data_IF_163373176703
#
_entry.id   IF_163373176703
#
_cell.length_a   1.000
_cell.length_b   1.000
_cell.length_c   1.000
_cell.angle_alpha   90.00
_cell.angle_beta   90.00
_cell.angle_gamma   90.00
#
_symmetry.space_group_name_H-M   'P 1'
#
loop_
_entity.id
_entity.type
_entity.pdbx_description
1 polymer ?
#
# COMPACT_ATOMS: atom_id res chain seq x y z
N UNK A 1 -4.28 -34.94 33.47
CA UNK A 1 -5.05 -34.05 32.34
C UNK A 1 -4.78 -32.47 33.07
N UNK A 2 -3.59 -31.60 32.50
CA UNK A 2 -3.48 -31.10 32.90
C UNK A 2 -4.71 -29.69 32.48
N UNK A 3 -5.20 -29.00 32.87
CA UNK A 3 -6.14 -27.70 32.69
C UNK A 3 -5.30 -26.65 31.64
N UNK A 4 -4.11 -26.73 31.87
CA UNK A 4 -3.47 -25.79 30.60
C UNK A 4 -3.47 -26.21 29.34
N UNK A 5 -3.84 -27.96 29.27
CA UNK A 5 -4.16 -28.13 28.15
C UNK A 5 -5.63 -27.83 27.11
N UNK A 6 -6.69 -27.33 28.13
CA UNK A 6 -7.88 -27.06 28.08
C UNK A 6 -8.21 -25.12 27.73
N UNK A 7 -6.71 -24.66 27.58
CA UNK A 7 -6.77 -22.86 27.91
C UNK A 7 -6.05 -22.92 26.76
N UNK A 8 -5.18 -23.45 25.66
CA UNK A 8 -4.75 -22.83 24.16
C UNK A 8 -5.87 -22.37 23.76
N UNK A 9 -6.93 -21.40 23.98
CA UNK A 9 -7.24 -20.83 23.22
C UNK A 9 -6.70 -20.15 21.85
N UNK A 10 -6.51 -21.00 20.75
CA UNK A 10 -6.03 -21.13 19.61
C UNK A 10 -5.69 -19.45 19.28
N UNK A 11 -4.88 -18.72 19.42
CA UNK A 11 -5.08 -17.41 18.73
C UNK A 11 -3.74 -17.76 17.72
N UNK A 12 -4.42 -18.70 16.73
CA UNK A 12 -3.82 -18.46 15.55
C UNK A 12 -3.76 -17.24 14.77
N UNK A 13 -2.18 -16.91 14.37
CA UNK A 13 -2.26 -15.97 13.92
C UNK A 13 -2.32 -15.91 12.47
N UNK A 14 -2.66 -14.48 11.72
CA UNK A 14 -3.21 -14.76 10.25
C UNK A 14 -2.37 -13.92 9.48
N UNK A 15 -1.78 -14.79 8.47
CA UNK A 15 -0.74 -13.98 7.57
C UNK A 15 -1.69 -14.05 6.12
N UNK A 16 -1.62 -12.92 5.60
CA UNK A 16 -2.28 -12.64 4.67
C UNK A 16 -1.59 -12.43 3.36
N UNK A 17 -1.78 -12.79 2.73
CA UNK A 17 -0.39 -12.61 1.12
C UNK A 17 -1.12 -12.20 -0.37
N UNK A 18 -1.11 -11.09 -0.59
CA UNK A 18 -1.66 -10.49 -1.76
C UNK A 18 -0.79 -10.65 -3.03
N UNK A 19 -0.73 -11.79 -3.39
CA UNK A 19 0.42 -12.05 -4.82
C UNK A 19 -0.37 -11.33 -6.22
N UNK A 20 0.93 -11.07 -6.71
CA UNK A 20 0.60 -10.36 -8.11
C UNK A 20 1.84 -10.56 -9.09
N UNK A 21 1.97 -10.24 -10.49
CA UNK A 21 2.49 -9.56 -11.22
C UNK A 21 2.90 -8.29 -11.18
N UNK A 22 1.89 -7.50 -10.97
CA UNK A 22 1.56 -5.79 -10.98
C UNK A 22 2.80 -5.29 -11.99
N UNK A 23 1.79 -5.38 -13.12
CA UNK A 23 2.84 -4.65 -14.36
C UNK A 23 1.44 -3.17 -15.06
N UNK A 24 1.90 -2.18 -14.56
CA UNK A 24 2.24 -1.61 -13.33
C UNK A 24 1.25 -1.97 -12.54
N UNK A 25 1.89 -1.84 -11.22
CA UNK A 25 1.15 -1.59 -9.96
C UNK A 25 0.13 -0.21 -10.25
N UNK A 26 -0.78 0.35 -9.59
CA UNK A 26 -1.59 1.37 -9.34
C UNK A 26 -2.47 1.16 -8.30
N UNK A 27 -3.31 3.06 -8.01
CA UNK A 27 -4.31 2.76 -7.08
C UNK A 27 -5.05 1.65 -6.35
N UNK A 28 -5.44 1.20 -8.06
CA UNK A 28 -6.77 0.13 -7.85
C UNK A 28 -5.96 -1.03 -6.41
N UNK A 29 -4.68 -1.38 -7.09
CA UNK A 29 -4.09 -2.65 -6.43
C UNK A 29 -3.97 -1.93 -4.69
N UNK A 30 -3.47 -0.90 -4.52
CA UNK A 30 -2.99 -0.01 -3.18
C UNK A 30 -4.75 -0.34 -2.24
N UNK A 31 -5.77 -0.15 -3.20
CA UNK A 31 -6.89 0.12 -2.58
C UNK A 31 -7.13 -1.54 -2.16
N UNK A 32 -6.58 -2.03 -2.18
CA UNK A 32 -7.14 -3.64 -2.05
C UNK A 32 -5.97 -3.97 -1.12
N UNK A 33 -4.65 -3.60 -1.14
CA UNK A 33 -4.03 -4.00 -0.04
C UNK A 33 -4.62 -3.13 1.24
N UNK A 34 -4.87 -2.05 1.94
CA UNK A 34 -5.72 -1.25 2.26
C UNK A 34 -6.96 -1.87 2.63
N UNK A 35 -7.82 -2.36 2.13
CA UNK A 35 -8.77 -2.74 2.46
C UNK A 35 -8.78 -4.66 2.89
N UNK A 36 -7.53 -5.01 2.49
CA UNK A 36 -7.29 -6.08 3.77
C UNK A 36 -6.43 -5.78 4.83
N UNK A 37 -5.69 -4.88 4.95
CA UNK A 37 -5.03 -4.02 6.48
C UNK A 37 -6.65 -3.58 7.27
N UNK A 38 -7.78 -3.08 6.54
CA UNK A 38 -8.59 -2.24 7.70
C UNK A 38 -9.87 -3.88 7.82
N UNK A 39 -10.27 -4.77 6.92
CA UNK A 39 -10.58 -5.82 7.40
C UNK A 39 -10.30 -7.08 7.96
N UNK A 40 -8.88 -7.03 8.29
CA UNK A 40 -8.03 -7.87 8.90
C UNK A 40 -7.03 -7.18 9.53
N UNK A 41 -7.76 -6.74 10.62
CA UNK A 41 -6.96 -5.65 11.44
C UNK A 41 -5.79 -6.16 12.30
N UNK A 42 -6.18 -7.44 12.30
CA UNK A 42 -4.88 -8.63 13.66
C UNK A 42 -4.10 -9.54 12.63
N UNK A 43 -4.04 -9.20 11.11
CA UNK A 43 -3.23 -9.98 10.34
C UNK A 43 -2.01 -8.84 10.01
N UNK A 44 -1.37 -10.14 9.57
CA UNK A 44 -0.20 -9.54 8.98
C UNK A 44 -0.12 -9.60 7.47
N UNK A 45 0.02 -8.27 6.84
CA UNK A 45 -0.57 -8.45 5.36
C UNK A 45 0.50 -7.87 4.53
N UNK A 46 0.82 -8.86 3.48
CA UNK A 46 2.10 -8.75 2.58
C UNK A 46 1.42 -8.72 1.27
N UNK A 47 2.09 -7.53 0.18
CA UNK A 47 1.81 -8.23 -1.18
C UNK A 47 3.55 -8.72 -1.27
N UNK A 48 2.90 -10.23 -2.21
CA UNK A 48 3.95 -10.96 -2.43
C UNK A 48 4.30 -10.68 -4.42
N UNK A 49 5.66 -10.03 -5.00
CA UNK A 49 5.70 -10.28 -6.09
C UNK A 49 7.25 -10.44 -6.63
N UNK A 50 7.19 -10.89 -7.48
CA UNK A 50 8.77 -11.43 -8.50
C UNK A 50 9.54 -10.11 -9.04
N UNK A 51 10.64 -10.43 -9.74
CA UNK A 51 11.69 -9.83 -9.82
C UNK A 51 11.41 -10.32 -11.73
N UNK A 52 10.66 -11.19 -12.33
CA UNK A 52 10.60 -11.67 -13.66
C UNK A 52 10.14 -11.04 -14.20
N UNK A 53 10.67 -9.99 -15.55
CA UNK A 53 10.56 -9.11 -16.67
C UNK A 53 10.17 -10.13 -17.42
N UNK A 54 9.28 -10.16 -18.78
CA UNK A 54 8.81 -10.41 -20.03
C UNK A 54 8.81 -8.97 -20.82
N UNK A 55 9.71 -8.76 -21.38
CA UNK A 55 9.27 -7.38 -22.65
C UNK A 55 8.29 -5.98 -22.02
N UNK A 56 7.39 -5.98 -23.28
CA UNK A 56 6.33 -5.02 -22.95
C UNK A 56 4.97 -5.68 -21.90
N UNK A 57 4.86 -6.92 -21.61
CA UNK A 57 3.94 -7.61 -21.22
C UNK A 57 4.04 -7.35 -19.45
N UNK A 58 5.75 -7.08 -19.07
CA UNK A 58 5.75 -7.73 -17.57
C UNK A 58 7.32 -7.12 -17.87
N UNK A 59 6.97 -5.43 -17.73
CA UNK A 59 8.47 -4.62 -18.25
C UNK A 59 9.38 -4.16 -16.78
N UNK A 60 8.87 -4.44 -15.95
CA UNK A 60 9.46 -3.70 -14.23
C UNK A 60 9.78 -4.81 -13.33
N UNK A 61 10.95 -4.67 -13.09
CA UNK A 61 11.56 -5.32 -12.01
C UNK A 61 10.89 -5.12 -10.54
N UNK A 62 11.24 -6.01 -9.31
CA UNK A 62 10.90 -6.08 -8.37
C UNK A 62 11.33 -4.63 -7.44
N UNK A 63 12.45 -3.80 -7.76
CA UNK A 63 12.45 -2.50 -7.22
C UNK A 63 11.60 -1.78 -7.54
N UNK A 64 11.78 -1.52 -8.72
CA UNK A 64 10.65 -0.76 -9.56
C UNK A 64 9.17 -0.73 -9.24
N UNK A 65 8.29 -2.37 -9.28
CA UNK A 65 7.80 -2.43 -8.84
C UNK A 65 7.18 -1.61 -7.29
N UNK A 66 8.09 -2.27 -6.38
CA UNK A 66 8.62 -1.49 -4.87
C UNK A 66 7.77 -0.39 -4.87
N UNK A 67 8.52 0.44 -5.62
CA UNK A 67 8.62 2.05 -5.46
C UNK A 67 7.27 2.79 -5.98
N UNK A 68 6.69 1.83 -7.20
CA UNK A 68 5.09 1.94 -7.47
C UNK A 68 3.92 1.55 -6.25
N UNK A 69 4.33 1.09 -5.95
CA UNK A 69 3.44 0.29 -4.46
C UNK A 69 3.59 1.21 -3.38
N UNK A 70 4.38 1.75 -2.98
CA UNK A 70 4.61 2.94 -2.11
C UNK A 70 4.42 4.28 -2.65
N UNK A 71 4.08 4.33 -3.46
CA UNK A 71 3.60 5.87 -4.23
C UNK A 71 2.28 5.44 -4.11
N UNK A 72 0.95 4.21 -4.41
CA UNK A 72 0.04 3.91 -4.38
C UNK A 72 -0.60 3.41 -2.76
N UNK A 73 0.82 4.34 -1.53
CA UNK A 73 -0.02 3.58 -0.07
C UNK A 73 0.54 2.72 0.34
N UNK A 74 1.15 1.81 -0.45
CA UNK A 74 1.81 0.11 0.59
C UNK A 74 2.86 0.33 1.27
N UNK A 75 2.80 0.01 2.65
CA UNK A 75 4.25 0.01 2.96
C UNK A 75 5.11 -0.41 2.69
N UNK A 76 7.01 -0.19 2.91
CA UNK A 76 7.72 -0.91 1.84
C UNK A 76 8.42 -2.06 3.06
N UNK A 77 7.75 -2.65 3.92
CA UNK A 77 8.13 -3.43 4.59
C UNK A 77 6.76 -4.44 4.39
N UNK A 78 5.77 -4.68 3.81
CA UNK A 78 4.91 -5.25 3.39
C UNK A 78 5.20 -5.83 1.98
N UNK A 79 5.82 -5.36 1.04
CA UNK A 79 6.52 -5.19 -0.44
C UNK A 79 7.33 -6.32 -0.07
N UNK A 80 7.25 -7.67 -0.64
CA UNK A 80 7.71 -8.63 -0.24
C UNK A 80 8.12 -9.51 -1.72
N UNK A 81 9.40 -9.71 -1.78
CA UNK A 81 9.97 -10.61 -3.50
C UNK A 81 9.88 -11.81 -3.50
N UNK A 82 9.40 -12.35 -3.69
CA UNK A 82 9.13 -14.06 -4.08
C UNK A 82 9.63 -14.69 -5.51
N UNK A 83 10.25 -15.62 -5.68
CA UNK A 83 10.32 -16.39 -6.90
C UNK A 83 8.81 -16.56 -7.33
N UNK A 84 7.88 -17.22 -6.84
CA UNK A 84 6.30 -17.67 -7.30
C UNK A 84 5.66 -16.74 -6.34
N UNK A 85 4.95 -15.98 -6.45
CA UNK A 85 4.06 -15.15 -5.90
C UNK A 85 2.78 -15.98 -5.08
N UNK A 86 2.57 -16.89 -5.63
CA UNK A 86 1.00 -17.77 -5.83
C UNK A 86 1.49 -18.63 -4.84
N UNK A 87 2.80 -18.98 -4.65
CA UNK A 87 3.49 -19.91 -3.42
C UNK A 87 4.01 -19.15 -2.61
N UNK A 88 4.84 -18.14 -2.11
CA UNK A 88 5.36 -17.22 -1.43
C UNK A 88 6.17 -17.84 -0.08
N UNK A 89 6.88 -18.56 -0.70
CA UNK A 89 7.74 -20.13 0.02
C UNK A 89 8.64 -18.54 0.75
N UNK A 90 9.20 -17.71 0.54
CA UNK A 90 10.05 -17.06 1.20
C UNK A 90 9.26 -15.89 1.92
N UNK A 91 8.08 -15.48 2.15
CA UNK A 91 7.37 -14.81 3.18
C UNK A 91 6.57 -16.00 4.63
N UNK A 92 6.20 -17.10 3.70
CA UNK A 92 5.67 -18.22 4.70
C UNK A 92 6.65 -19.23 5.35
N UNK A 93 8.03 -19.48 5.06
CA UNK A 93 8.94 -19.51 5.97
C UNK A 93 8.94 -18.77 7.49
N UNK A 94 8.80 -18.28 7.45
CA UNK A 94 8.99 -16.93 8.39
C UNK A 94 8.13 -16.88 9.70
N UNK A 95 7.15 -18.43 9.23
CA UNK A 95 5.74 -17.81 10.55
C UNK A 95 5.90 -19.96 11.10
N UNK A 96 4.63 -19.84 12.05
CA UNK A 96 4.89 -21.04 12.18
C UNK A 96 3.59 -22.11 11.59
N UNK A 97 4.34 -23.17 10.75
CA UNK A 97 3.27 -23.56 10.41
C UNK A 97 2.45 -24.18 10.82
N UNK A 98 2.45 -24.96 12.26
CA UNK A 98 1.56 -25.39 13.18
C UNK A 98 0.69 -24.61 14.35
N UNK A 99 0.64 -23.46 13.75
CA UNK A 99 -0.19 -22.20 14.51
C UNK A 99 -0.58 -21.45 13.65
N UNK A 100 -0.07 -21.01 12.30
CA UNK A 100 -0.15 -19.59 11.93
C UNK A 100 -1.22 -20.11 10.47
N UNK A 101 -2.26 -19.14 9.51
CA UNK A 101 -2.91 -19.71 8.91
C UNK A 101 -2.80 -18.76 7.60
N UNK A 102 -2.45 -19.09 6.41
CA UNK A 102 -1.97 -18.43 5.20
C UNK A 102 -3.28 -18.15 4.36
N UNK A 103 -3.13 -17.11 4.11
CA UNK A 103 -4.65 -16.93 2.94
C UNK A 103 -4.02 -15.88 1.61
N UNK A 104 -4.30 -16.41 0.65
CA UNK A 104 -3.90 -15.70 -0.63
C UNK A 104 -4.94 -15.30 -0.99
N UNK A 105 -4.68 -13.30 -0.61
CA UNK A 105 -6.07 -12.40 -1.56
C UNK A 105 -5.83 -12.37 -2.86
N UNK A 106 -6.70 -12.79 -3.51
CA UNK A 106 -6.57 -12.84 -5.42
C UNK A 106 -7.89 -12.29 -5.80
N UNK A 107 -7.61 -11.58 -7.12
CA UNK A 107 -8.93 -10.99 -7.12
C UNK A 107 -9.98 -12.08 -8.07
N UNK A 108 -11.12 -10.92 -7.89
CA UNK A 108 -11.96 -11.90 -8.39
C UNK A 108 -11.80 -12.53 -9.49
N UNK A 109 -11.46 -11.54 -10.45
CA UNK A 109 -11.15 -11.59 -11.94
C UNK A 109 -10.49 -12.71 -12.13
N UNK A 110 -9.03 -13.04 -11.71
CA UNK A 110 -8.40 -14.13 -11.56
C UNK A 110 -9.13 -15.40 -10.97
N UNK A 111 -10.10 -15.08 -10.04
CA UNK A 111 -10.79 -16.29 -9.55
C UNK A 111 -11.47 -17.24 -10.29
N UNK A 112 -12.13 -16.39 -11.24
CA UNK A 112 -13.05 -16.62 -12.81
C UNK A 112 -12.47 -17.00 -13.58
N UNK A 113 -11.20 -16.88 -13.98
CA UNK A 113 -10.45 -17.42 -15.15
C UNK A 113 -9.54 -18.66 -15.02
N UNK A 114 -9.41 -19.03 -13.49
CA UNK A 114 -8.53 -20.09 -12.95
C UNK A 114 -9.20 -21.45 -12.44
N UNK A 115 -9.18 -22.13 -13.55
CA UNK A 115 -9.82 -23.35 -12.75
C UNK A 115 -9.57 -24.02 -11.32
N UNK A 116 -8.34 -23.86 -11.36
CA UNK A 116 -7.89 -24.46 -9.86
C UNK A 116 -8.18 -23.64 -8.74
N UNK A 117 -9.26 -22.73 -8.47
CA UNK A 117 -9.92 -21.93 -8.05
C UNK A 117 -11.62 -22.22 -7.80
N UNK A 118 -12.25 -23.29 -8.57
CA UNK A 118 -13.12 -23.45 -8.23
C UNK A 118 -13.47 -24.22 -7.07
N UNK A 119 -14.70 -23.55 -6.25
CA UNK A 119 -14.93 -24.37 -4.70
C UNK A 119 -15.67 -24.94 -5.22
N UNK A 120 -16.71 -24.80 -6.26
CA UNK A 120 -18.33 -25.35 -6.13
C UNK A 120 -18.81 -26.28 -5.33
N UNK A 121 -17.88 -27.16 -5.13
CA UNK A 121 -18.12 -28.48 -4.55
C UNK A 121 -17.71 -28.40 -2.78
N UNK A 122 -17.68 -26.98 -2.79
CA UNK A 122 -17.04 -26.01 -1.05
C UNK A 122 -15.59 -26.50 -0.77
N UNK A 123 -14.87 -27.83 -0.65
CA UNK A 123 -13.55 -28.18 -0.53
C UNK A 123 -13.47 -28.76 -1.57
N UNK A 124 -11.60 -28.43 -2.37
CA UNK A 124 -11.10 -28.53 -3.49
C UNK A 124 -10.56 -29.90 -3.38
N UNK A 125 -10.48 -30.58 -4.39
CA UNK A 125 -9.62 -32.33 -4.29
C UNK A 125 -8.61 -31.64 -5.50
N UNK A 126 -7.45 -32.68 -5.03
CA UNK A 126 -6.81 -33.23 -5.82
C UNK A 126 -7.35 -34.21 -6.72
N UNK A 127 -6.69 -34.56 -8.08
CA UNK A 127 -7.16 -36.14 -8.78
C UNK A 127 -7.43 -37.00 -8.41
N UNK A 128 -6.42 -37.24 -7.47
CA UNK A 128 -6.46 -38.96 -6.37
C UNK A 128 -7.50 -38.52 -5.13
N UNK A 129 -8.47 -37.64 -5.16
CA UNK A 129 -9.60 -37.66 -4.43
C UNK A 129 -9.16 -37.30 -2.81
N UNK A 130 -7.64 -36.78 -2.72
CA UNK A 130 -7.38 -35.74 -1.10
C UNK A 130 -7.44 -34.90 -1.28
N UNK A 131 -8.18 -34.12 -0.23
CA UNK A 131 -8.19 -32.65 -0.18
C UNK A 131 -6.79 -31.89 -0.99
N UNK A 132 -7.20 -30.50 -1.73
CA UNK A 132 -6.34 -29.91 -2.24
C UNK A 132 -5.23 -28.79 -0.74
N UNK A 133 -4.30 -28.77 -0.67
CA UNK A 133 -3.54 -27.99 -0.10
C UNK A 133 -4.61 -26.58 -0.02
N UNK A 134 -4.58 -25.60 -1.19
CA UNK A 134 -5.40 -24.28 -1.10
C UNK A 134 -6.63 -24.54 -1.13
N UNK A 135 -7.47 -24.12 -0.27
CA UNK A 135 -8.97 -24.29 0.55
C UNK A 135 -9.74 -22.96 0.01
N UNK A 136 -11.08 -23.12 -0.02
CA UNK A 136 -11.53 -21.46 0.33
C UNK A 136 -11.41 -21.26 1.49
N UNK A 137 -11.39 -19.80 1.53
CA UNK A 137 -11.35 -19.16 3.30
C UNK A 137 -12.58 -18.96 3.51
N UNK A 138 -13.03 -19.31 4.78
CA UNK A 138 -14.33 -19.03 5.22
C UNK A 138 -14.22 -18.25 6.53
N UNK A 139 -13.00 -17.93 7.03
CA UNK A 139 -12.73 -17.42 8.50
C UNK A 139 -12.01 -18.54 9.26
N UNK A 140 -10.74 -17.91 10.34
CA UNK A 140 -9.98 -18.21 11.73
C UNK A 140 -10.81 -19.59 11.88
N UNK A 141 -11.44 -19.30 12.52
CA UNK A 141 -12.23 -20.69 13.53
C UNK A 141 -12.08 -21.94 12.38
N UNK A 142 -12.72 -22.12 11.23
CA UNK A 142 -13.19 -22.70 10.27
C UNK A 142 -11.78 -23.58 9.30
N UNK A 143 -10.62 -22.83 9.77
CA UNK A 143 -9.23 -22.77 8.77
C UNK A 143 -8.34 -24.06 9.79
N UNK A 144 -7.83 -24.63 9.75
CA UNK A 144 -6.30 -25.30 9.90
C UNK A 144 -4.84 -24.74 9.50
N UNK A 145 -4.19 -25.01 10.07
CA UNK A 145 -2.73 -24.07 10.01
C UNK A 145 -2.23 -24.86 8.36
N UNK A 146 -1.12 -23.29 8.19
CA UNK A 146 -0.65 -23.86 6.94
C UNK A 146 0.39 -25.23 6.81
N UNK A 147 0.83 -25.79 7.91
CA UNK A 147 1.25 -27.31 7.61
C UNK A 147 0.44 -28.20 6.77
N UNK A 148 -1.17 -27.87 6.61
CA UNK A 148 -1.89 -28.48 6.13
C UNK A 148 -2.71 -27.72 4.99
N UNK A 149 -3.36 -26.68 5.32
CA UNK A 149 -3.88 -26.11 4.29
C UNK A 149 -3.38 -24.32 4.32
N UNK A 150 -3.58 -24.00 2.95
CA UNK A 150 -3.38 -22.66 2.58
C UNK A 150 -4.76 -22.21 2.22
N UNK A 151 -5.12 -20.84 2.39
CA UNK A 151 -6.67 -20.70 2.21
C UNK A 151 -6.54 -19.22 1.00
N UNK A 152 -7.64 -19.45 0.05
CA UNK A 152 -8.09 -18.33 -1.19
C UNK A 152 -9.21 -17.94 -0.67
N UNK A 153 -8.90 -16.33 -0.79
CA UNK A 153 -9.88 -15.33 -0.57
C UNK A 153 -10.16 -14.15 -1.66
N UNK A 154 -11.27 -13.93 -1.79
CA UNK A 154 -11.77 -13.21 -3.45
C UNK A 154 -11.45 -11.60 -2.85
N UNK A 155 -10.62 -10.56 -3.40
CA UNK A 155 -10.85 -9.20 -2.88
C UNK A 155 -11.53 -8.64 -3.90
N UNK A 156 -11.80 -7.31 -3.67
CA UNK A 156 -13.13 -6.54 -4.40
C UNK A 156 -12.02 -6.06 -5.63
N UNK A 157 -12.80 -5.14 -6.53
CA UNK A 157 -11.72 -4.43 -7.56
C UNK A 157 -12.48 -2.90 -7.54
N UNK A 158 -11.57 -2.07 -7.51
CA UNK A 158 -11.53 -0.87 -7.25
C UNK A 158 -11.45 -0.31 -8.58
N UNK A 159 -12.50 0.20 -9.21
CA UNK A 159 -12.32 1.12 -10.11
C UNK A 159 -11.59 1.98 -10.42
N UNK A 160 -10.82 2.87 -11.41
CA UNK A 160 -10.86 3.96 -11.23
C UNK A 160 -10.55 4.66 -12.42
N UNK A 161 -10.44 5.89 -12.99
CA UNK A 161 -9.92 6.42 -14.21
C UNK A 161 -8.60 7.22 -14.43
N UNK A 162 -8.37 6.97 -15.37
CA UNK A 162 -6.86 7.59 -15.97
C UNK A 162 -7.27 8.65 -17.27
N UNK A 163 -6.85 9.70 -17.18
CA UNK A 163 -7.22 10.72 -18.30
C UNK A 163 -8.22 11.02 -18.90
N UNK A 164 -9.41 10.39 -17.49
CA UNK A 164 -11.06 10.34 -17.68
C UNK A 164 -11.96 9.00 -18.39
N UNK A 165 -10.66 7.98 -18.64
CA UNK A 165 -11.51 6.53 -19.10
C UNK A 165 -10.77 5.55 -18.03
N UNK A 166 -12.54 4.84 -17.73
CA UNK A 166 -11.96 3.88 -16.96
C UNK A 166 -10.96 2.63 -17.48
N UNK A 167 -10.03 2.06 -16.77
CA UNK A 167 -9.20 1.63 -16.71
C UNK A 167 -9.95 -0.02 -16.17
N UNK A 168 -10.04 -1.24 -17.51
CA UNK A 168 -9.97 -1.93 -17.37
C UNK A 168 -8.89 -3.30 -17.39
N UNK A 169 -7.99 -3.04 -17.31
CA UNK A 169 -6.64 -4.29 -17.48
C UNK A 169 -5.22 -2.82 -17.93
N UNK A 170 -4.49 -3.89 -17.37
CA UNK A 170 -3.07 -3.44 -17.47
C UNK A 170 -2.25 -3.19 -18.61
N UNK A 171 -2.80 -4.12 -19.39
CA UNK A 171 -2.37 -4.02 -20.97
C UNK A 171 -3.08 -2.14 -21.65
N UNK A 172 -4.23 -1.73 -21.26
CA UNK A 172 -4.69 -0.68 -21.45
C UNK A 172 -3.98 0.60 -20.73
N UNK A 173 -3.32 0.18 -19.73
CA UNK A 173 -2.24 1.11 -18.97
C UNK A 173 -1.15 1.32 -19.88
N UNK A 174 -0.63 0.38 -20.02
CA UNK A 174 0.90 -0.09 -20.98
C UNK A 174 0.43 0.82 -22.27
N UNK A 175 -0.41 0.39 -22.70
CA UNK A 175 -1.00 0.94 -24.21
C UNK A 175 -1.30 3.18 -24.23
N UNK A 176 -2.04 3.17 -22.98
CA UNK A 176 -2.32 4.92 -22.91
C UNK A 176 -0.64 5.77 -22.66
N UNK A 177 0.17 4.73 -22.15
CA UNK A 177 1.99 5.35 -21.90
C UNK A 177 2.64 5.20 -22.80
N UNK A 178 2.75 4.11 -23.43
CA UNK A 178 3.60 3.75 -24.93
C UNK A 178 3.37 4.71 -26.30
N UNK A 179 1.85 5.54 -25.96
CA UNK A 179 1.42 6.70 -27.27
C UNK A 179 1.50 8.12 -26.76
N UNK A 180 1.90 8.00 -25.14
CA UNK A 180 1.34 9.38 -24.56
C UNK A 180 2.70 10.41 -25.00
N UNK A 181 2.38 11.23 -25.05
CA UNK A 181 4.11 12.64 -24.79
C UNK A 181 3.96 12.49 -23.47
N UNK A 182 4.96 13.44 -22.77
CA UNK A 182 5.41 14.05 -21.92
C UNK A 182 4.63 14.32 -20.89
N UNK A 183 4.09 15.47 -21.31
CA UNK A 183 2.63 15.75 -20.57
C UNK A 183 1.57 15.01 -20.45
N UNK A 184 1.14 14.22 -21.08
CA UNK A 184 0.18 13.18 -21.48
C UNK A 184 0.63 12.11 -20.23
N UNK A 185 1.91 11.58 -20.40
CA UNK A 185 2.40 10.67 -19.27
C UNK A 185 2.25 11.15 -17.86
N UNK A 186 2.90 12.43 -17.54
CA UNK A 186 2.64 12.77 -16.17
C UNK A 186 1.06 13.03 -15.99
N UNK A 187 -0.21 13.68 -16.24
CA UNK A 187 -1.01 13.11 -16.53
C UNK A 187 -1.56 12.11 -16.07
N UNK A 188 -0.89 10.76 -16.93
CA UNK A 188 -1.30 9.23 -16.21
C UNK A 188 -0.59 8.88 -15.33
N UNK A 189 0.39 8.92 -14.85
CA UNK A 189 0.97 8.86 -13.65
C UNK A 189 0.59 9.66 -12.29
N UNK A 190 -0.19 10.51 -12.55
CA UNK A 190 -0.66 11.20 -11.54
C UNK A 190 -2.39 10.79 -11.63
N UNK A 191 -2.80 10.28 -12.27
CA UNK A 191 -3.88 9.20 -11.71
C UNK A 191 -4.10 8.09 -11.13
N UNK A 192 -2.88 7.17 -12.30
CA UNK A 192 -2.54 6.15 -11.46
C UNK A 192 -2.36 6.09 -10.51
N UNK A 193 -1.50 6.88 -9.72
CA UNK A 193 -1.12 7.05 -8.40
C UNK A 193 -2.33 8.28 -7.13
N UNK A 194 -2.70 8.59 -7.90
CA UNK A 194 -3.64 9.59 -7.33
C UNK A 194 -2.60 11.01 -6.59
N UNK A 195 -1.76 11.12 -6.97
CA UNK A 195 -0.69 11.93 -6.84
C UNK A 195 -0.70 13.25 -7.93
N UNK A 196 -0.02 14.64 -7.19
CA UNK A 196 -0.15 15.58 -7.71
C UNK A 196 1.50 16.00 -8.35
N UNK A 197 2.47 15.93 -8.16
CA UNK A 197 3.50 15.65 -8.42
C UNK A 197 4.27 14.34 -8.21
N UNK A 198 4.30 13.69 -9.80
CA UNK A 198 4.89 12.39 -9.98
C UNK A 198 6.61 12.21 -9.35
N UNK A 199 7.14 11.51 -9.03
CA UNK A 199 8.69 11.92 -8.67
C UNK A 199 9.22 11.19 -10.14
N UNK A 200 10.75 12.03 -10.02
CA UNK A 200 10.96 12.17 -11.42
C UNK A 200 11.79 10.63 -11.78
N UNK A 201 12.41 9.82 -11.26
CA UNK A 201 13.01 8.69 -10.86
C UNK A 201 11.83 7.48 -11.69
N UNK A 202 10.17 7.84 -11.33
CA UNK A 202 8.88 6.87 -11.40
C UNK A 202 9.11 7.36 -13.01
N UNK A 203 8.81 8.84 -13.23
CA UNK A 203 8.43 8.62 -14.88
C UNK A 203 9.27 8.41 -15.45
N UNK A 204 10.76 8.38 -15.14
CA UNK A 204 11.84 7.77 -15.83
C UNK A 204 12.15 6.34 -16.10
N UNK A 205 10.98 5.50 -15.49
CA UNK A 205 11.36 4.00 -15.10
C UNK A 205 9.78 3.90 -16.14
N UNK A 206 9.00 4.70 -15.83
CA UNK A 206 8.18 4.54 -17.23
C UNK A 206 8.15 4.70 -18.01
N UNK A 207 9.35 6.21 -18.57
CA UNK A 207 9.47 6.45 -20.08
C UNK A 207 10.74 5.14 -20.82
N UNK A 208 11.51 4.94 -19.92
CA UNK A 208 12.19 3.89 -20.04
C UNK A 208 11.73 2.38 -20.54
N UNK A 209 10.53 2.18 -19.57
CA UNK A 209 9.94 0.27 -19.85
C UNK A 209 8.86 0.65 -20.74
N UNK A 210 8.11 1.30 -21.24
CA UNK A 210 7.06 1.78 -21.63
C UNK A 210 6.72 2.74 -22.84
N UNK A 211 7.29 3.56 -22.65
CA UNK A 211 7.26 4.90 -23.39
C UNK A 211 7.84 4.93 -24.64
N UNK A 212 7.78 6.24 -25.47
CA UNK A 212 7.77 6.13 -27.00
C UNK A 212 9.51 5.19 -27.43
N UNK A 213 9.42 4.03 -28.08
CA UNK A 213 9.94 3.51 -29.10
C UNK A 213 11.06 4.52 -30.16
N UNK A 214 10.48 5.46 -30.71
CA UNK A 214 10.53 6.26 -31.52
C UNK A 214 11.67 7.10 -31.47
N UNK A 215 11.66 8.00 -30.01
CA UNK A 215 11.92 9.04 -29.43
C UNK A 215 13.60 8.70 -28.85
N UNK A 216 13.79 7.02 -28.79
CA UNK A 216 15.04 6.48 -28.38
C UNK A 216 15.77 5.99 -29.79
N UNK A 217 15.88 6.82 -30.96
CA UNK A 217 16.22 6.27 -32.14
C UNK A 217 17.65 7.09 -32.31
N UNK A 218 18.99 7.57 -31.79
CA UNK A 218 19.95 7.74 -32.20
C UNK A 218 21.04 6.95 -31.56
N UNK A 219 22.06 6.38 -32.14
CA UNK A 219 23.25 5.42 -31.28
C UNK A 219 23.74 6.48 -30.88
N UNK A 220 24.24 4.92 -29.67
CA UNK A 220 25.36 4.68 -29.63
C UNK A 220 25.56 3.22 -28.78
N UNK A 221 26.15 2.08 -29.15
CA UNK A 221 26.80 0.51 -29.39
C UNK A 221 27.31 0.81 -27.58
N UNK A 222 27.92 -0.10 -27.03
CA UNK A 222 28.49 -1.07 -25.98
C UNK A 222 30.35 0.24 -25.68
N UNK A 223 29.94 1.01 -24.63
CA UNK A 223 31.34 1.18 -24.21
C UNK A 223 30.52 2.41 -22.97
N UNK A 224 31.65 2.90 -21.89
CA UNK A 224 32.20 2.02 -20.86
C UNK A 224 31.53 2.16 -19.86
N UNK A 225 31.77 1.93 -18.46
CA UNK A 225 31.89 2.06 -17.42
C UNK A 225 33.05 3.13 -16.53
N UNK A 226 33.56 3.28 -17.36
CA UNK A 226 34.85 4.68 -17.02
C UNK A 226 34.03 5.94 -16.86
N UNK A 227 32.88 6.65 -17.31
CA UNK A 227 32.65 7.96 -17.14
C UNK A 227 31.90 8.08 -15.82
N UNK A 228 31.09 6.95 -15.43
CA UNK A 228 30.45 6.81 -14.34
C UNK A 228 31.36 7.04 -12.91
N UNK A 229 32.39 6.80 -13.34
CA UNK A 229 33.13 6.97 -11.35
C UNK A 229 34.14 8.24 -11.66
N UNK A 230 34.16 9.05 -12.84
CA UNK A 230 34.53 10.57 -12.29
C UNK A 230 33.70 11.60 -11.97
N UNK A 231 32.69 11.30 -12.15
CA UNK A 231 31.50 12.18 -11.67
C UNK A 231 31.03 12.18 -10.09
N UNK A 232 31.14 10.98 -9.33
CA UNK A 232 31.01 10.95 -8.04
C UNK A 232 32.02 11.94 -7.07
N UNK A 233 33.41 11.68 -7.55
CA UNK A 233 34.23 12.52 -7.15
C UNK A 233 33.92 13.49 -7.79
N UNK A 234 33.00 14.62 -8.10
CA UNK A 234 33.12 16.17 -8.20
C UNK A 234 31.31 16.79 -7.47
N UNK A 235 30.53 16.01 -7.49
CA UNK A 235 29.30 16.22 -6.34
C UNK A 235 29.78 16.05 -5.06
N UNK A 236 30.39 15.09 -3.95
CA UNK A 236 30.79 15.32 -2.98
C UNK A 236 31.20 16.53 -2.53
N UNK A 237 32.06 17.53 -3.37
CA UNK A 237 32.73 19.11 -3.01
C UNK A 237 31.69 20.05 -3.04
N UNK A 238 30.21 20.29 -3.92
CA UNK A 238 29.43 20.95 -3.82
C UNK A 238 28.47 20.66 -2.32
N UNK A 239 28.20 19.79 -2.38
CA UNK A 239 27.41 19.50 -1.30
C UNK A 239 27.63 20.06 -0.19
N UNK A 240 29.19 20.79 0.37
CA UNK A 240 29.46 20.92 1.66
C UNK A 240 29.47 22.79 1.41
N UNK A 241 29.27 23.67 0.70
CA UNK A 241 29.07 25.28 0.09
C UNK A 241 27.58 25.20 0.23
N UNK A 242 26.38 24.57 0.07
CA UNK A 242 25.08 25.07 -0.19
C UNK A 242 23.91 25.19 1.18
N UNK A 243 24.55 24.52 1.95
CA UNK A 243 23.91 24.16 3.86
C UNK A 243 24.39 25.69 4.38
N UNK A 244 24.62 26.45 4.24
CA UNK A 244 25.40 27.98 5.06
C UNK A 244 23.93 28.62 4.46
N UNK A 245 23.34 28.65 3.79
CA UNK A 245 22.89 30.24 3.26
C UNK A 245 21.37 30.46 2.66
N UNK A 246 20.90 29.60 4.01
CA UNK A 246 19.02 29.80 3.65
C UNK A 246 18.42 29.41 5.32
N UNK A 247 19.08 30.27 6.13
CA UNK A 247 18.65 30.92 7.36
C UNK A 247 18.37 31.96 7.55
N UNK A 248 17.37 32.69 7.05
CA UNK A 248 17.12 34.34 7.00
C UNK A 248 16.02 34.36 5.88
N UNK A 249 14.84 34.64 6.90
CA UNK A 249 13.63 35.48 6.78
C UNK A 249 12.32 34.91 6.41
N UNK A 250 11.44 35.12 7.73
CA UNK A 250 9.95 34.75 7.16
C UNK A 250 9.15 35.72 7.52
N UNK A 251 7.71 35.75 7.14
CA UNK A 251 6.39 36.23 7.97
C UNK A 251 5.14 35.68 7.50
N UNK A 252 4.52 35.95 8.93
CA UNK A 252 3.11 35.40 9.16
C UNK A 252 1.82 35.78 8.59
N UNK A 253 0.85 35.13 8.45
CA UNK A 253 -0.50 35.94 8.60
C UNK A 253 -1.82 34.73 9.56
N UNK A 254 -1.82 35.65 10.50
CA UNK A 254 -3.22 35.12 11.31
C UNK A 254 -4.78 34.01 10.66
N UNK A 255 -4.90 32.73 11.13
CA UNK A 255 -6.36 32.70 11.38
C UNK A 255 -6.45 31.75 13.14
N UNK A 256 -7.51 32.62 13.55
CA UNK A 256 -7.95 32.12 15.06
C UNK A 256 -8.74 31.01 14.66
N UNK A 257 -9.08 29.96 15.60
CA UNK A 257 -9.52 28.76 15.87
C UNK A 257 -10.26 29.04 17.62
N UNK A 258 -11.19 29.04 17.83
CA UNK A 258 -11.43 28.77 19.82
C UNK A 258 -11.41 27.41 20.00
N UNK A 259 -10.70 27.09 20.98
CA UNK A 259 -10.77 25.94 21.97
C UNK A 259 -12.25 25.40 22.28
N UNK A 260 -13.11 24.76 22.12
CA UNK A 260 -14.57 24.02 22.87
C UNK A 260 -14.53 22.87 22.72
N UNK A 261 -14.43 22.22 24.47
CA UNK A 261 -14.93 21.75 25.79
C UNK A 261 -15.04 20.06 25.37
N UNK A 262 -14.53 19.38 25.88
CA UNK A 262 -15.09 18.16 26.85
C UNK A 262 -16.32 17.68 26.56
N UNK A 263 -16.32 16.34 25.40
CA UNK A 263 -17.49 15.68 25.55
C UNK A 263 -17.63 13.98 25.37
N UNK A 264 -17.68 14.03 26.48
CA UNK A 264 -18.24 12.29 27.16
C UNK A 264 -17.14 11.07 26.46
N UNK A 265 -16.37 10.55 27.63
CA UNK A 265 -15.49 9.29 26.93
C UNK A 265 -17.10 8.24 26.50
N UNK A 266 -17.05 7.63 25.64
CA UNK A 266 -16.82 6.27 24.92
C UNK A 266 -16.12 5.34 25.38
N UNK A 267 -16.52 3.90 25.89
CA UNK A 267 -16.22 2.96 26.66
C UNK A 267 -14.78 2.46 25.17
N UNK A 268 -14.71 2.97 24.46
CA UNK A 268 -13.44 2.77 23.76
C UNK A 268 -12.99 3.46 22.68
N UNK A 269 -11.64 4.23 23.02
CA UNK A 269 -11.17 5.24 22.66
C UNK A 269 -10.10 4.35 21.88
N UNK A 270 -9.55 5.22 20.75
CA UNK A 270 -8.33 4.94 20.46
C UNK A 270 -8.01 5.81 19.64
N UNK A 271 -6.50 5.96 19.90
CA UNK A 271 -5.23 6.43 19.53
C UNK A 271 -4.88 6.58 18.18
N UNK A 272 -4.63 7.07 16.77
CA UNK A 272 -4.23 7.05 15.11
C UNK A 272 -3.28 8.32 15.46
N UNK A 273 -2.07 7.45 15.15
CA UNK A 273 -1.10 8.41 15.08
C UNK A 273 -1.03 8.45 13.14
N UNK A 274 -0.63 9.55 12.21
CA UNK A 274 -1.06 9.71 10.88
C UNK A 274 0.15 10.22 10.30
N UNK A 275 0.51 9.91 9.46
CA UNK A 275 1.94 10.67 8.62
C UNK A 275 1.00 10.84 7.42
N UNK A 276 1.08 12.40 7.08
CA UNK A 276 0.60 12.58 5.44
C UNK A 276 1.79 13.64 4.91
N UNK A 277 3.36 13.64 5.00
CA UNK A 277 4.05 14.72 5.14
C UNK A 277 4.14 15.17 3.69
N UNK A 278 4.00 13.48 3.02
CA UNK A 278 3.98 14.22 1.51
C UNK A 278 2.79 14.80 1.10
N UNK A 279 1.82 15.23 1.77
CA UNK A 279 1.15 16.24 1.48
C UNK A 279 -0.06 16.70 2.80
N UNK A 280 1.38 17.40 3.26
CA UNK A 280 -0.03 18.25 5.21
C UNK A 280 -1.29 19.12 4.73
N UNK A 281 -1.29 19.35 3.47
CA UNK A 281 -2.32 20.25 3.62
C UNK A 281 -3.83 19.60 2.74
N UNK A 282 -3.57 18.43 2.36
CA UNK A 282 -4.66 17.32 2.42
C UNK A 282 -5.04 16.70 3.70
N UNK A 283 -3.73 16.48 4.64
CA UNK A 283 -4.38 16.03 5.99
C UNK A 283 -5.40 17.36 6.71
N UNK A 284 -4.77 18.32 7.19
CA UNK A 284 -5.20 19.51 7.03
C UNK A 284 -6.33 19.45 7.00
N UNK A 285 -6.89 19.78 5.72
CA UNK A 285 -8.07 19.58 5.08
C UNK A 285 -9.30 18.47 5.81
N UNK A 286 -8.83 17.39 5.38
CA UNK A 286 -9.60 16.31 6.46
C UNK A 286 -10.33 16.14 7.45
N UNK A 287 -8.98 16.73 8.62
CA UNK A 287 -8.85 16.75 9.98
C UNK A 287 -10.00 18.26 9.82
N UNK A 288 -10.12 19.08 9.57
CA UNK A 288 -11.24 20.31 9.41
C UNK A 288 -11.90 20.12 9.16
N UNK A 289 -12.40 19.04 7.94
CA UNK A 289 -13.62 18.65 7.69
C UNK A 289 -14.53 18.10 8.23
N UNK A 290 -13.61 16.70 8.39
CA UNK A 290 -14.19 16.04 9.09
C UNK A 290 -14.20 15.82 11.14
N UNK A 291 -13.56 16.40 11.35
CA UNK A 291 -13.47 17.12 13.20
C UNK A 291 -14.32 17.75 13.54
N UNK A 292 -15.03 18.64 12.76
CA UNK A 292 -16.59 18.41 13.40
C UNK A 292 -17.93 17.95 13.26
N UNK A 293 -17.75 16.38 12.74
CA UNK A 293 -18.56 15.61 12.09
C UNK A 293 -18.12 14.37 12.82
N UNK A 294 -17.50 13.96 13.49
CA UNK A 294 -16.58 12.65 13.97
C UNK A 294 -16.30 13.40 15.34
N UNK A 295 -16.18 12.70 16.75
CA UNK A 295 -15.73 13.18 17.94
C UNK A 295 -14.13 12.48 18.01
N UNK A 296 -13.52 13.35 17.38
CA UNK A 296 -11.90 13.09 17.30
C UNK A 296 -11.12 14.68 17.41
N UNK A 297 -10.36 13.52 18.79
CA UNK A 297 -9.22 15.04 19.47
C UNK A 297 -8.17 15.07 19.35
N UNK A 298 -7.60 16.38 18.63
CA UNK A 298 -6.44 16.20 18.17
C UNK A 298 -5.49 16.36 19.43
N UNK A 299 -4.73 15.87 19.58
CA UNK A 299 -3.46 15.48 20.62
C UNK A 299 -2.35 16.37 20.67
N UNK A 300 -2.00 16.71 21.94
CA UNK A 300 -0.29 17.47 22.18
C UNK A 300 -0.56 19.03 21.12
N UNK A 301 -1.74 19.24 21.40
CA UNK A 301 -1.89 20.57 21.16
C UNK A 301 -1.34 21.67 22.18
N UNK A 302 -0.09 22.42 22.03
CA UNK A 302 0.09 23.14 20.44
C UNK A 302 0.42 22.27 19.74
N UNK A 303 1.86 21.94 20.02
CA UNK A 303 2.42 21.14 18.95
C UNK A 303 2.35 20.40 17.95
N UNK A 304 1.03 19.68 18.20
CA UNK A 304 0.31 18.97 17.28
C UNK A 304 -0.42 19.20 16.21
N UNK A 305 -0.87 20.65 16.70
CA UNK A 305 -1.47 21.64 15.56
C UNK A 305 0.04 22.20 14.67
N UNK A 306 1.05 22.23 15.09
CA UNK A 306 2.52 22.57 14.64
C UNK A 306 2.13 21.82 13.70
N UNK A 307 2.71 20.66 14.22
CA UNK A 307 3.54 19.35 13.61
C UNK A 307 2.22 18.56 11.96
N UNK A 308 1.30 18.75 12.40
CA UNK A 308 0.07 18.27 11.66
C UNK A 308 0.43 19.41 10.46
N UNK A 309 0.34 20.77 10.42
CA UNK A 309 0.70 21.87 9.74
C UNK A 309 2.19 21.74 8.60
N UNK A 310 3.00 21.19 9.45
CA UNK A 310 4.57 21.60 9.35
C UNK A 310 5.31 20.16 8.42
N UNK A 311 4.78 19.07 9.24
CA UNK A 311 5.46 18.01 8.76
C UNK A 311 4.39 16.84 8.56
N UNK A 312 3.09 17.49 8.21
CA UNK A 312 2.17 16.43 8.12
C UNK A 312 1.49 15.22 9.01
N UNK A 313 1.93 15.16 10.81
CA UNK A 313 2.03 14.36 11.49
C UNK A 313 0.92 14.44 12.30
N UNK A 314 -0.22 13.50 12.68
CA UNK A 314 -1.26 14.25 13.55
C UNK A 314 -1.50 12.84 14.52
N UNK A 315 -1.24 13.07 15.62
CA UNK A 315 -2.30 12.23 16.85
C UNK A 315 -3.96 12.68 16.93
N UNK A 316 -4.58 11.73 16.44
CA UNK A 316 -5.88 11.49 16.77
C UNK A 316 -6.47 10.80 17.79
N UNK A 317 -7.00 11.01 18.75
CA UNK A 317 -8.08 10.08 19.45
C UNK A 317 -9.57 10.39 19.52
N UNK A 318 -9.96 9.11 19.46
CA UNK A 318 -11.87 8.88 18.96
C UNK A 318 -12.29 7.46 19.47
N UNK A 319 -13.73 7.11 19.27
CA UNK A 319 -14.32 5.97 19.00
C UNK A 319 -13.81 5.08 18.01
N UNK A 320 -13.65 3.99 18.34
CA UNK A 320 -13.14 3.14 17.32
C UNK A 320 -14.03 3.52 15.77
N UNK A 321 -15.39 3.84 15.72
CA UNK A 321 -16.59 4.15 14.81
C UNK A 321 -16.09 5.62 14.29
N UNK A 322 -15.55 6.55 14.96
CA UNK A 322 -15.28 8.15 14.17
C UNK A 322 -13.51 7.73 13.53
N UNK A 323 -13.05 6.57 14.59
CA UNK A 323 -11.94 6.76 13.49
C UNK A 323 -11.82 5.68 12.33
N UNK A 324 -12.41 4.41 12.51
CA UNK A 324 -12.83 3.90 10.66
C UNK A 324 -13.30 4.88 9.94
N UNK A 325 -13.88 6.29 10.68
CA UNK A 325 -15.09 6.62 9.95
C UNK A 325 -14.42 7.92 9.14
N UNK A 326 -13.15 7.90 9.94
CA UNK A 326 -11.92 9.26 9.39
C UNK A 326 -11.41 8.49 8.38
N UNK A 327 -10.67 7.22 8.65
CA UNK A 327 -9.17 6.80 7.66
C UNK A 327 -10.48 6.15 6.06
N UNK A 328 -11.89 5.80 6.35
CA UNK A 328 -12.47 5.92 5.10
C UNK A 328 -12.70 6.89 4.42
N UNK A 329 -13.19 7.62 5.06
CA UNK A 329 -13.29 9.31 4.13
C UNK A 329 -11.82 9.47 3.44
N UNK A 330 -10.18 9.75 4.48
CA UNK A 330 -9.65 9.65 3.65
C UNK A 330 -9.34 9.08 2.70
N UNK A 331 -9.49 7.45 2.67
CA UNK A 331 -9.40 6.89 1.52
C UNK A 331 -10.37 7.11 0.33
N UNK A 332 -11.77 7.26 0.66
CA UNK A 332 -13.01 8.00 -0.52
C UNK A 332 -12.42 9.23 -1.36
N UNK A 333 -11.37 9.81 -0.92
CA UNK A 333 -10.70 11.22 -1.66
C UNK A 333 -9.36 10.86 -1.59
N UNK A 334 -8.81 9.60 -1.49
CA UNK A 334 -7.83 9.71 -1.95
C UNK A 334 -6.34 10.03 -1.16
N UNK A 335 -6.70 10.47 0.26
CA UNK A 335 -5.70 10.79 1.18
C UNK A 335 -5.01 9.33 1.68
N UNK A 336 -3.95 9.46 1.01
CA UNK A 336 -3.64 7.91 2.00
C UNK A 336 -2.40 8.32 2.69
N UNK A 337 -3.06 8.75 4.17
CA UNK A 337 -1.35 8.50 4.65
C UNK A 337 -0.65 7.06 5.62
N UNK A 338 0.44 7.07 6.06
CA UNK A 338 0.73 6.01 6.66
C UNK A 338 0.23 6.54 8.49
N UNK A 339 -0.61 5.45 8.51
CA UNK A 339 -1.24 5.51 10.33
C UNK A 339 -0.80 4.02 10.95
N UNK A 340 -0.80 4.54 12.31
CA UNK A 340 -0.58 3.61 13.33
C UNK A 340 -2.10 3.38 14.32
N UNK A 341 -2.56 2.52 14.53
CA UNK A 341 -3.66 2.60 15.80
C UNK A 341 -3.21 1.83 16.59
N UNK A 342 -3.42 2.59 17.98
CA UNK A 342 -2.93 2.11 19.26
C UNK A 342 -4.21 1.92 20.08
N UNK A 343 -4.70 0.82 20.48
CA UNK A 343 -5.58 0.57 21.07
C UNK A 343 -5.33 0.77 22.65
N UNK A 344 -5.82 2.00 23.38
CA UNK A 344 -5.47 1.91 24.97
C UNK A 344 -6.34 0.83 25.42
N UNK A 345 -5.34 -0.09 26.05
CA UNK A 345 -5.91 -0.67 27.13
C UNK A 345 -6.09 0.05 28.47
N UNK A 346 -7.63 0.54 28.71
CA UNK A 346 -8.02 1.19 29.95
C UNK A 346 -7.78 0.10 30.86
N UNK A 347 -7.05 0.45 31.76
CA UNK A 347 -6.52 -0.10 33.10
C UNK A 347 -8.01 -0.85 33.83
#
# INVERSE_FOLDING_TARGET
MDLSELLEDSNKDLVIIYPGRFHPFHIGHGKVYQYLKINYPNAQVFISTTDKTDGDRSPFTFEEKKKMMMLAGVDSGAIRYSKSPYQSIEIIEQFDPDNDVVVFAVSEKDMEEEPRFDFSKGISFKKNGEPAYLQQWRGLDSSETFSKHGYLATTPTYGFKVRGVEINSASQIRNMIATSDDTELNQILQDLYNITDVPQDIIEIFKRKIGNKETMNENWSECSLSEFLIEIEHEEKKMKKGILKTITEGKVLDVVLKPITEGKKDLHEVVLDVDYSRNPDALVKAINTMGKRLNLTLMNAPSGVEDLKTKGEARLQGGVKDITAFVEYLYKNGIMPTYNIIKEDNP
#
